data_IF_768790364087
#
_entry.id   IF_768790364087
#
_cell.length_a   1.000
_cell.length_b   1.000
_cell.length_c   1.000
_cell.angle_alpha   90.00
_cell.angle_beta   90.00
_cell.angle_gamma   90.00
#
_symmetry.space_group_name_H-M   'P 1'
#
loop_
_entity.id
_entity.type
_entity.pdbx_description
1 polymer ?
#
# COMPACT_ATOMS: atom_id res chain seq x y z
N UNK A 1 2.66 -21.34 -6.46
CA UNK A 1 1.72 -20.49 -6.99
C UNK A 1 1.81 -19.57 -8.30
N UNK A 2 1.86 -19.63 -9.42
CA UNK A 2 2.27 -18.71 -10.35
C UNK A 2 2.18 -17.26 -10.07
N UNK A 3 0.78 -17.10 -9.87
CA UNK A 3 0.04 -15.64 -9.84
C UNK A 3 1.00 -14.68 -9.38
N UNK A 4 1.65 -14.98 -8.44
CA UNK A 4 2.53 -14.29 -7.19
C UNK A 4 3.68 -13.07 -8.28
N UNK A 5 4.30 -14.72 -8.30
CA UNK A 5 5.88 -15.08 -9.19
C UNK A 5 5.41 -13.84 -10.33
N UNK A 6 4.02 -14.15 -11.23
CA UNK A 6 3.80 -13.26 -12.96
C UNK A 6 3.44 -12.21 -12.50
N UNK A 7 2.67 -11.89 -11.12
CA UNK A 7 2.96 -10.65 -11.43
C UNK A 7 4.12 -9.58 -10.44
N UNK A 8 4.87 -10.17 -9.45
CA UNK A 8 5.92 -9.45 -9.39
C UNK A 8 7.13 -9.67 -10.40
N UNK A 9 6.75 -10.47 -11.50
CA UNK A 9 8.10 -10.25 -12.96
C UNK A 9 7.70 -8.99 -13.75
N UNK A 10 5.88 -8.76 -13.61
CA UNK A 10 5.58 -7.22 -14.15
C UNK A 10 5.69 -6.07 -13.38
N UNK A 11 5.53 -6.19 -12.13
CA UNK A 11 6.37 -5.08 -11.26
C UNK A 11 7.77 -4.83 -11.08
N UNK A 12 8.30 -5.92 -11.23
CA UNK A 12 9.81 -5.61 -11.50
C UNK A 12 10.40 -5.16 -12.81
N UNK A 13 9.81 -5.22 -14.24
CA UNK A 13 9.83 -4.76 -15.51
C UNK A 13 9.35 -3.21 -15.35
N UNK A 14 8.16 -3.19 -14.75
CA UNK A 14 7.78 -1.53 -14.50
C UNK A 14 9.24 -0.38 -13.53
N UNK A 15 9.95 -1.62 -12.77
CA UNK A 15 11.08 -1.02 -11.70
C UNK A 15 11.89 -0.51 -12.68
N UNK A 16 12.46 -1.47 -13.39
CA UNK A 16 13.17 -1.74 -14.28
C UNK A 16 13.26 -0.42 -15.77
N UNK A 17 12.39 -0.34 -15.58
CA UNK A 17 11.99 0.90 -17.14
C UNK A 17 11.39 2.49 -16.48
N UNK A 18 11.45 2.97 -15.09
CA UNK A 18 11.02 4.24 -14.96
C UNK A 18 11.08 5.44 -15.85
N UNK A 19 11.85 5.25 -16.81
CA UNK A 19 12.82 6.42 -17.56
C UNK A 19 11.96 6.27 -18.64
N UNK A 20 12.09 4.95 -19.80
CA UNK A 20 11.33 4.62 -21.02
C UNK A 20 9.73 4.84 -20.62
N UNK A 21 9.04 4.65 -22.34
CA UNK A 21 8.10 4.68 -21.77
C UNK A 21 7.53 3.34 -21.77
N UNK A 22 6.99 2.94 -20.54
CA UNK A 22 6.88 1.48 -20.64
C UNK A 22 5.47 0.94 -21.64
N UNK A 23 5.55 -0.14 -21.67
CA UNK A 23 4.91 -1.53 -22.74
C UNK A 23 4.15 -1.87 -21.67
N UNK A 24 2.86 -1.18 -21.86
CA UNK A 24 1.91 -2.10 -21.30
C UNK A 24 1.55 -3.50 -21.67
N UNK A 25 2.03 -3.78 -23.01
CA UNK A 25 1.62 -4.85 -23.62
C UNK A 25 3.02 -6.01 -23.21
N UNK A 26 3.98 -5.49 -22.69
CA UNK A 26 5.34 -6.17 -21.95
C UNK A 26 4.90 -6.74 -20.48
N UNK A 27 4.07 -5.27 -19.85
CA UNK A 27 3.88 -5.57 -18.64
C UNK A 27 2.61 -7.02 -18.36
N UNK A 28 2.25 -6.56 -19.77
CA UNK A 28 1.12 -7.67 -19.46
C UNK A 28 1.01 -9.57 -19.46
N UNK A 29 2.14 -9.54 -20.63
CA UNK A 29 2.70 -10.67 -20.88
C UNK A 29 3.20 -11.24 -19.99
N UNK A 30 3.88 -10.34 -19.09
CA UNK A 30 4.92 -10.83 -17.89
C UNK A 30 3.71 -11.11 -16.62
N UNK A 31 2.53 -10.79 -16.80
CA UNK A 31 1.46 -10.90 -15.69
C UNK A 31 0.91 -12.28 -16.43
N UNK A 32 0.71 -12.83 -17.71
CA UNK A 32 -0.01 -13.88 -18.18
C UNK A 32 -1.44 -13.37 -18.44
N UNK A 33 -1.90 -12.28 -18.41
CA UNK A 33 -2.85 -11.73 -18.97
C UNK A 33 -3.05 -10.31 -19.43
N UNK A 34 -4.71 -9.61 -20.26
CA UNK A 34 -4.40 -8.37 -20.98
C UNK A 34 -4.13 -7.05 -20.52
N UNK A 35 -3.25 -6.17 -21.23
CA UNK A 35 -3.20 -5.17 -20.24
C UNK A 35 -4.35 -4.48 -19.79
N UNK A 36 -5.46 -4.65 -20.06
CA UNK A 36 -7.14 -3.93 -19.24
C UNK A 36 -7.05 -4.78 -17.82
N UNK A 37 -6.86 -6.26 -17.97
CA UNK A 37 -6.92 -7.15 -16.67
C UNK A 37 -5.74 -6.48 -15.77
N UNK A 38 -4.76 -6.47 -16.09
CA UNK A 38 -3.38 -6.20 -15.10
C UNK A 38 -3.90 -4.95 -14.68
N UNK A 39 -3.93 -4.09 -15.55
CA UNK A 39 -4.00 -2.49 -14.56
C UNK A 39 -5.71 -2.43 -13.53
N UNK A 40 -6.52 -3.37 -14.33
CA UNK A 40 -7.74 -3.14 -12.90
C UNK A 40 -7.35 -3.87 -11.76
N UNK A 41 -6.60 -5.19 -11.76
CA UNK A 41 -6.30 -6.23 -11.01
C UNK A 41 -5.23 -5.23 -9.95
N UNK A 42 -4.05 -4.69 -10.78
CA UNK A 42 -3.10 -3.76 -9.73
C UNK A 42 -3.93 -2.82 -9.07
N UNK A 43 -5.02 -2.25 -9.41
CA UNK A 43 -5.11 -0.76 -9.15
C UNK A 43 -6.12 -1.53 -7.80
N UNK A 44 -6.91 -2.37 -7.97
CA UNK A 44 -7.82 -3.34 -6.88
C UNK A 44 -6.81 -4.00 -5.78
N UNK A 45 -5.57 -4.17 -6.11
CA UNK A 45 -4.83 -4.68 -5.39
C UNK A 45 -4.00 -3.41 -4.20
N UNK A 46 -3.60 -2.43 -5.14
CA UNK A 46 -2.66 -1.70 -4.36
C UNK A 46 -3.70 0.06 -4.30
N UNK A 47 -4.95 -0.21 -4.37
CA UNK A 47 -5.84 1.11 -4.11
C UNK A 47 -5.44 2.04 -4.99
N UNK A 48 -4.49 2.48 -5.92
CA UNK A 48 -4.39 3.21 -6.51
C UNK A 48 -4.10 2.71 -8.16
N UNK A 49 -4.80 3.55 -9.40
CA UNK A 49 -4.47 3.00 -10.42
C UNK A 49 -2.83 3.12 -11.01
N UNK A 50 -2.62 2.16 -12.09
CA UNK A 50 -1.08 1.74 -12.50
C UNK A 50 -0.16 3.25 -12.96
N UNK A 51 -1.65 3.56 -13.34
CA UNK A 51 -0.77 5.50 -14.09
C UNK A 51 0.02 5.89 -13.17
N UNK A 52 -0.68 6.19 -11.89
CA UNK A 52 -0.32 6.95 -10.81
C UNK A 52 0.99 6.43 -9.83
N UNK A 53 0.93 4.78 -9.62
CA UNK A 53 1.96 4.36 -9.66
C UNK A 53 3.57 4.84 -10.18
N UNK A 54 3.38 4.83 -11.01
CA UNK A 54 4.42 4.74 -12.39
C UNK A 54 4.68 6.68 -12.39
N UNK A 55 3.74 7.53 -12.31
CA UNK A 55 3.94 8.84 -12.03
C UNK A 55 4.73 8.89 -10.77
N UNK A 56 4.25 8.58 -9.84
CA UNK A 56 4.95 8.51 -8.44
C UNK A 56 6.73 8.20 -8.35
N UNK A 57 6.45 6.81 -8.94
CA UNK A 57 7.80 6.68 -9.16
C UNK A 57 9.00 7.15 -9.88
N UNK A 58 8.74 8.01 -10.94
CA UNK A 58 8.94 8.99 -11.89
C UNK A 58 9.41 10.17 -11.29
N UNK A 59 8.38 10.71 -10.30
CA UNK A 59 9.05 11.64 -9.57
C UNK A 59 9.49 11.90 -8.76
N UNK A 60 9.81 10.81 -7.89
CA UNK A 60 10.45 9.98 -6.44
C UNK A 60 11.66 10.39 -7.13
N UNK A 61 12.59 9.32 -8.56
CA UNK A 61 13.45 9.32 -8.86
C UNK A 61 14.01 10.67 -9.77
N UNK A 62 13.06 11.49 -10.38
CA UNK A 62 13.44 12.97 -10.90
C UNK A 62 14.07 14.06 -9.75
N UNK A 63 13.33 13.49 -8.61
CA UNK A 63 13.41 14.24 -7.28
C UNK A 63 15.07 14.02 -6.58
N UNK A 64 15.53 12.52 -6.74
CA UNK A 64 16.56 12.26 -6.18
C UNK A 64 17.88 13.20 -7.03
N UNK A 65 17.33 12.80 -8.49
CA UNK A 65 18.30 12.99 -9.94
C UNK A 65 18.89 14.85 -9.26
N UNK A 66 17.53 16.24 -9.18
CA UNK A 66 17.91 17.09 -9.15
C UNK A 66 18.46 17.30 -7.74
N UNK A 67 18.67 16.50 -6.84
CA UNK A 67 19.39 16.75 -5.51
C UNK A 67 20.42 16.54 -5.53
N UNK A 68 20.88 15.34 -6.89
CA UNK A 68 22.53 14.52 -6.82
C UNK A 68 23.19 15.14 -7.99
N UNK A 69 22.59 15.88 -8.71
CA UNK A 69 23.05 16.72 -9.92
C UNK A 69 22.87 18.08 -10.64
N UNK A 70 23.65 18.61 -11.09
CA UNK A 70 23.20 19.93 -12.15
C UNK A 70 23.23 20.14 -13.12
N UNK A 71 22.29 18.61 -13.49
CA UNK A 71 21.88 18.63 -14.97
C UNK A 71 20.48 19.40 -14.75
N UNK A 72 20.13 19.73 -16.15
CA UNK A 72 19.34 20.60 -16.69
C UNK A 72 17.76 20.26 -16.00
N UNK A 73 16.82 21.03 -15.92
CA UNK A 73 15.64 20.32 -15.10
C UNK A 73 15.03 19.85 -16.36
N UNK A 74 15.06 21.05 -17.31
CA UNK A 74 14.11 20.34 -18.78
C UNK A 74 14.54 18.74 -19.28
N UNK A 75 15.82 19.04 -19.07
CA UNK A 75 16.53 17.28 -19.52
C UNK A 75 16.00 16.26 -18.73
N UNK A 76 16.04 16.20 -17.12
CA UNK A 76 15.27 15.48 -15.88
C UNK A 76 14.14 15.15 -16.46
N UNK A 77 13.50 16.46 -16.88
CA UNK A 77 11.97 15.90 -16.81
C UNK A 77 11.40 15.26 -18.50
N UNK A 78 12.25 15.72 -19.34
CA UNK A 78 12.28 15.17 -20.37
C UNK A 78 12.60 13.22 -20.15
N UNK A 79 13.75 12.81 -19.59
CA UNK A 79 14.33 11.73 -19.13
C UNK A 79 13.24 10.96 -18.15
N UNK A 80 12.67 11.61 -17.44
CA UNK A 80 11.42 10.75 -16.45
C UNK A 80 9.89 10.99 -17.57
N UNK A 81 9.78 11.29 -18.89
CA UNK A 81 8.97 11.21 -19.37
C UNK A 81 8.25 11.92 -19.52
N UNK A 82 8.18 13.21 -19.33
CA UNK A 82 7.54 14.49 -19.45
C UNK A 82 8.23 15.55 -20.73
N UNK A 83 6.84 15.09 -21.77
CA UNK A 83 7.19 16.26 -22.78
C UNK A 83 7.90 17.80 -22.72
N UNK A 84 7.07 18.26 -21.83
CA UNK A 84 6.95 19.94 -21.37
C UNK A 84 7.80 20.12 -19.69
N UNK A 85 8.63 21.10 -19.83
CA UNK A 85 9.02 21.84 -18.39
C UNK A 85 7.45 22.26 -17.47
N UNK A 86 6.52 22.96 -17.88
CA UNK A 86 5.49 23.45 -17.95
C UNK A 86 4.78 21.92 -16.49
N UNK A 87 4.22 20.76 -17.84
CA UNK A 87 3.89 19.82 -17.09
C UNK A 87 4.95 18.61 -15.90
N UNK A 88 5.93 19.09 -16.36
CA UNK A 88 6.81 18.65 -15.04
C UNK A 88 6.55 19.25 -13.55
N UNK A 89 6.63 20.27 -14.07
CA UNK A 89 6.98 21.17 -12.71
C UNK A 89 5.46 20.93 -12.35
N UNK A 90 4.57 21.00 -12.66
CA UNK A 90 2.74 21.36 -12.19
C UNK A 90 2.89 20.15 -11.44
N UNK A 91 3.41 18.62 -12.02
CA UNK A 91 3.23 17.38 -11.47
C UNK A 91 4.23 16.99 -10.65
N UNK A 92 5.00 17.56 -10.20
CA UNK A 92 6.25 17.42 -9.06
C UNK A 92 5.94 18.09 -8.42
N UNK A 93 5.88 19.68 -8.41
CA UNK A 93 5.13 20.34 -7.58
C UNK A 93 3.57 20.25 -6.23
N UNK A 94 2.73 19.14 -7.13
CA UNK A 94 1.29 18.13 -6.86
C UNK A 94 2.12 17.93 -6.06
N UNK A 95 3.23 16.83 -6.03
CA UNK A 95 3.11 15.64 -5.24
C UNK A 95 4.74 15.90 -4.33
N UNK A 96 5.27 16.56 -4.32
CA UNK A 96 6.47 17.39 -3.58
C UNK A 96 6.32 18.32 -2.57
N UNK A 97 4.90 19.50 -2.79
CA UNK A 97 4.74 20.69 -2.56
C UNK A 97 5.62 22.19 -2.95
N UNK A 98 6.58 21.71 -3.34
CA UNK A 98 7.80 22.51 -4.31
C UNK A 98 8.00 22.32 -5.99
N UNK A 99 8.99 23.87 -6.23
CA UNK A 99 8.89 23.26 -7.63
C UNK A 99 10.51 22.70 -7.83
N UNK A 100 10.70 22.15 -8.84
CA UNK A 100 11.99 21.71 -9.54
C UNK A 100 13.44 22.47 -8.67
N UNK A 101 13.23 23.78 -8.87
CA UNK A 101 14.49 24.37 -8.89
C UNK A 101 14.68 24.97 -7.72
N UNK A 102 13.40 24.28 -6.23
CA UNK A 102 13.50 24.91 -5.27
C UNK A 102 14.82 23.34 -4.76
N UNK A 103 14.78 22.58 -5.12
CA UNK A 103 14.55 21.31 -4.81
C UNK A 103 16.51 21.24 -4.32
N UNK A 104 17.54 22.16 -4.94
CA UNK A 104 18.96 22.21 -4.98
C UNK A 104 19.19 23.02 -3.40
N UNK A 105 18.10 23.64 -2.96
CA UNK A 105 18.39 24.77 -1.43
C UNK A 105 18.26 23.32 -0.72
N UNK A 106 18.84 23.71 0.08
CA UNK A 106 19.18 23.20 1.91
C UNK A 106 17.71 23.49 2.41
N UNK A 107 17.85 22.18 3.03
CA UNK A 107 16.43 21.84 3.65
C UNK A 107 15.36 21.72 3.44
N UNK A 108 15.24 21.40 2.33
CA UNK A 108 13.97 20.79 1.26
C UNK A 108 13.46 19.82 1.56
N UNK A 109 12.10 19.33 1.75
CA UNK A 109 11.45 18.05 2.58
C UNK A 109 10.46 17.67 0.96
N UNK A 110 10.60 16.48 0.28
CA UNK A 110 10.61 15.91 -0.30
C UNK A 110 9.51 14.43 -0.07
N UNK A 111 8.46 14.26 -0.85
CA UNK A 111 7.77 12.83 -0.46
C UNK A 111 8.73 11.85 -1.34
N UNK A 112 8.58 10.58 -1.08
CA UNK A 112 9.40 9.86 -1.38
C UNK A 112 8.14 8.45 -1.63
N UNK A 113 8.19 7.67 -2.96
CA UNK A 113 7.30 6.84 -2.83
C UNK A 113 8.25 5.50 -3.21
N UNK A 114 8.38 4.39 -2.24
CA UNK A 114 9.34 3.45 -2.75
C UNK A 114 8.83 2.50 -3.84
N UNK A 115 9.54 1.45 -4.05
CA UNK A 115 9.42 0.21 -4.96
C UNK A 115 8.26 -0.32 -3.81
N UNK A 116 6.84 -1.26 -4.88
CA UNK A 116 6.16 -1.62 -4.38
C UNK A 116 6.33 -3.54 -3.73
N UNK A 117 7.01 -3.75 -2.76
CA UNK A 117 6.81 -5.56 -2.61
C UNK A 117 5.66 -5.83 -1.81
N UNK A 118 5.83 -7.16 -2.24
CA UNK A 118 4.36 -8.42 -1.40
C UNK A 118 4.80 -8.95 -1.29
N UNK A 119 3.58 -9.31 -0.23
CA UNK A 119 3.80 -10.63 0.95
C UNK A 119 2.37 -11.33 0.20
N UNK A 120 2.52 -12.53 -0.24
CA UNK A 120 1.42 -13.36 -0.40
C UNK A 120 1.14 -14.48 0.49
N UNK A 121 0.36 -13.83 1.60
CA UNK A 121 0.04 -15.13 2.60
C UNK A 121 -1.07 -15.75 2.18
N UNK A 122 -1.33 -17.16 1.75
CA UNK A 122 -2.38 -17.70 1.80
C UNK A 122 -2.74 -18.72 2.64
N UNK A 123 -3.75 -17.75 3.36
CA UNK A 123 -4.43 -18.86 4.80
C UNK A 123 -5.67 -19.69 3.95
N UNK A 124 -5.97 -20.33 5.24
CA UNK A 124 -7.07 -21.77 4.99
C UNK A 124 -6.64 -22.88 4.59
N UNK A 125 -5.69 -22.83 3.60
CA UNK A 125 -5.78 -24.46 3.04
C UNK A 125 -5.16 -25.55 4.13
N UNK A 126 -4.67 -25.02 4.83
CA UNK A 126 -4.63 -26.43 6.06
C UNK A 126 -6.03 -26.25 6.43
N UNK A 127 -6.17 -27.93 7.30
CA UNK A 127 -7.45 -28.23 8.18
C UNK A 127 -7.03 -27.23 9.07
N UNK A 128 -8.10 -26.67 9.62
CA UNK A 128 -8.48 -25.60 11.06
C UNK A 128 -9.51 -27.16 11.74
N UNK A 129 -8.40 -27.86 13.00
CA UNK A 129 -9.41 -28.13 14.09
C UNK A 129 -10.52 -27.04 14.65
N UNK A 130 -11.50 -27.37 14.42
CA UNK A 130 -12.69 -26.26 15.33
C UNK A 130 -13.47 -26.59 16.41
N UNK A 131 -13.32 -26.41 17.48
CA UNK A 131 -14.38 -27.05 18.15
C UNK A 131 -15.56 -25.80 18.47
N UNK A 132 -16.91 -26.26 18.17
CA UNK A 132 -17.68 -24.96 19.05
C UNK A 132 -18.32 -25.31 20.04
N UNK A 133 -17.73 -24.28 21.63
CA UNK A 133 -18.44 -24.67 22.97
C UNK A 133 -18.78 -23.11 23.50
N UNK A 134 -20.11 -23.59 24.10
CA UNK A 134 -20.30 -22.91 24.59
C UNK A 134 -20.05 -22.31 25.72
N UNK A 135 -19.92 -20.96 26.21
CA UNK A 135 -18.81 -20.17 26.99
C UNK A 135 -20.33 -19.27 27.61
N UNK A 136 -19.47 -18.94 28.87
CA UNK A 136 -20.51 -18.37 29.52
C UNK A 136 -20.58 -16.45 29.57
N UNK A 137 -21.20 -15.65 29.46
CA UNK A 137 -20.63 -14.61 29.05
C UNK A 137 -19.84 -13.94 29.75
N UNK A 138 -18.76 -13.40 28.63
CA UNK A 138 -17.65 -12.80 29.26
C UNK A 138 -17.45 -11.31 28.41
N UNK A 139 -16.52 -10.52 28.91
CA UNK A 139 -16.26 -9.13 28.21
C UNK A 139 -15.08 -9.44 27.09
N UNK A 140 -15.21 -9.02 25.87
CA UNK A 140 -14.24 -9.07 24.81
C UNK A 140 -14.06 -7.36 24.75
N UNK A 141 -12.43 -7.64 24.35
CA UNK A 141 -11.82 -5.77 23.96
C UNK A 141 -10.94 -6.42 22.84
N UNK A 142 -11.21 -5.66 21.66
CA UNK A 142 -9.93 -5.89 20.96
C UNK A 142 -9.75 -4.05 20.03
N UNK A 143 -8.88 -4.06 19.11
CA UNK A 143 -8.14 -3.11 18.69
C UNK A 143 -9.17 -2.88 17.12
N UNK A 144 -9.04 -2.11 16.39
CA UNK A 144 -9.19 -1.84 15.06
C UNK A 144 -8.12 -1.89 14.67
N UNK A 145 -7.74 -2.55 13.36
CA UNK A 145 -6.42 -2.47 12.31
C UNK A 145 -6.20 -1.60 12.24
N UNK A 146 -7.01 -0.69 11.86
CA UNK A 146 -6.66 0.76 11.21
C UNK A 146 -5.75 1.60 12.14
N UNK A 147 -5.69 1.65 13.11
CA UNK A 147 -5.06 2.29 13.87
C UNK A 147 -3.86 2.82 14.29
N UNK A 148 -2.86 1.81 13.68
CA UNK A 148 -1.20 1.21 14.08
C UNK A 148 -0.57 2.57 13.34
N UNK A 149 -0.71 3.82 13.91
CA UNK A 149 0.26 5.20 14.18
C UNK A 149 0.14 5.63 15.05
N UNK A 150 1.34 5.17 16.31
CA UNK A 150 1.48 5.91 17.73
C UNK A 150 1.22 5.16 18.60
N UNK A 151 0.61 3.59 18.40
CA UNK A 151 0.35 2.91 19.48
C UNK A 151 1.48 1.25 19.56
N UNK A 152 2.36 1.10 20.99
CA UNK A 152 3.25 0.42 21.23
C UNK A 152 2.39 -0.65 22.04
N UNK A 153 3.07 -2.42 21.99
CA UNK A 153 2.56 -3.09 23.19
C UNK A 153 2.29 -2.95 24.48
N UNK A 154 3.20 -2.18 25.13
CA UNK A 154 3.26 -1.52 26.37
C UNK A 154 1.96 -0.59 26.71
N UNK A 155 1.86 0.65 25.60
CA UNK A 155 0.58 1.59 25.70
C UNK A 155 -1.04 0.53 25.48
N UNK A 156 -0.94 0.07 24.87
CA UNK A 156 -2.15 -0.77 24.67
C UNK A 156 -2.24 -1.74 26.20
N UNK A 157 -1.03 -2.57 26.49
CA UNK A 157 -2.02 -2.96 28.14
C UNK A 157 -2.03 -2.25 29.10
N UNK A 158 -1.44 -0.90 28.68
CA UNK A 158 -1.90 0.26 30.49
C UNK A 158 -3.27 0.52 29.76
N UNK A 159 -3.61 0.86 28.34
CA UNK A 159 -4.84 0.87 28.01
C UNK A 159 -6.04 0.45 28.62
N UNK A 160 -5.83 -1.04 28.46
CA UNK A 160 -6.98 -2.35 28.40
C UNK A 160 -7.01 -2.42 29.90
N UNK A 161 -6.41 -2.42 31.13
CA UNK A 161 -6.03 -2.22 32.17
C UNK A 161 -7.03 -1.22 32.89
N UNK A 162 -6.67 -0.03 31.94
CA UNK A 162 -7.57 1.31 32.55
C UNK A 162 -9.21 1.21 32.13
N UNK A 163 -8.95 0.17 30.70
CA UNK A 163 -10.76 0.13 30.81
C UNK A 163 -11.32 -1.29 31.22
N UNK A 164 -10.68 -2.33 32.00
CA UNK A 164 -10.84 -3.04 32.84
C UNK A 164 -11.30 -2.33 34.10
N UNK A 165 -10.46 -1.51 34.68
CA UNK A 165 -10.56 -0.31 35.79
C UNK A 165 -11.88 0.47 35.53
N UNK A 166 -12.08 0.74 35.10
CA UNK A 166 -13.67 1.99 34.98
C UNK A 166 -14.72 1.46 34.16
N UNK A 167 -14.68 0.12 33.40
CA UNK A 167 -15.88 -0.94 33.56
C UNK A 167 -16.89 -0.41 32.55
N UNK A 168 -16.26 0.50 31.40
CA UNK A 168 -17.06 1.41 30.86
C UNK A 168 -17.13 0.98 29.32
N UNK A 169 -18.25 0.37 28.85
CA UNK A 169 -18.71 -0.56 27.41
C UNK A 169 -18.20 0.04 26.53
N UNK A 170 -16.94 -0.44 25.64
CA UNK A 170 -16.72 -0.91 23.64
C UNK A 170 -16.64 0.76 23.00
N UNK A 171 -15.83 -0.03 21.74
CA UNK A 171 -16.77 -0.32 20.79
C UNK A 171 -16.09 -1.99 20.24
N UNK A 172 -16.99 -2.61 19.51
CA UNK A 172 -17.07 -3.57 19.11
C UNK A 172 -15.64 -3.72 17.55
N UNK A 173 -15.84 -4.99 16.86
CA UNK A 173 -14.69 -5.22 16.12
C UNK A 173 -16.31 -5.68 15.05
N UNK A 174 -16.38 -5.20 13.98
CA UNK A 174 -17.27 -5.76 12.99
C UNK A 174 -16.11 -6.71 11.48
N UNK A 175 -16.06 -8.05 11.97
CA UNK A 175 -15.80 -8.83 10.78
C UNK A 175 -17.04 -9.16 9.83
N UNK A 176 -16.18 -9.05 8.56
CA UNK A 176 -17.08 -9.63 7.01
C UNK A 176 -18.75 -9.56 7.00
N UNK A 177 -19.32 -8.67 6.41
CA UNK A 177 -20.92 -9.30 6.45
C UNK A 177 -22.05 -10.20 6.51
N UNK A 178 -20.82 -11.10 5.60
CA UNK A 178 -21.92 -12.39 5.63
C UNK A 178 -22.29 -13.50 6.51
N UNK A 179 -21.62 -13.46 7.47
CA UNK A 179 -21.86 -14.09 9.04
C UNK A 179 -22.54 -13.71 10.03
N UNK A 180 -23.70 -12.62 9.65
CA UNK A 180 -24.45 -12.25 10.56
C UNK A 180 -25.84 -12.92 11.33
N UNK A 181 -25.82 -14.40 10.32
CA UNK A 181 -26.29 -14.86 11.54
C UNK A 181 -26.59 -16.22 12.49
N UNK A 182 -24.51 -16.40 12.49
CA UNK A 182 -24.55 -17.88 12.89
C UNK A 182 -23.93 -17.19 14.76
N UNK A 183 -23.74 -16.02 14.66
CA UNK A 183 -22.87 -15.36 15.71
C UNK A 183 -23.88 -15.22 16.78
N UNK A 184 -24.77 -15.97 17.39
CA UNK A 184 -25.43 -15.82 18.64
C UNK A 184 -25.23 -16.24 20.12
N UNK A 185 -24.35 -17.33 19.57
CA UNK A 185 -24.45 -17.81 20.59
C UNK A 185 -22.74 -18.64 20.96
N UNK A 186 -22.09 -18.79 19.82
CA UNK A 186 -20.96 -19.85 19.51
C UNK A 186 -19.65 -19.23 19.07
N UNK A 187 -18.69 -19.38 19.80
CA UNK A 187 -17.02 -18.96 19.67
C UNK A 187 -16.72 -20.21 18.95
N UNK A 188 -15.91 -20.01 17.93
CA UNK A 188 -15.10 -20.40 16.92
C UNK A 188 -13.57 -20.18 17.56
N UNK A 189 -13.09 -21.11 18.43
CA UNK A 189 -12.11 -21.56 18.60
C UNK A 189 -11.14 -22.27 17.18
N UNK A 190 -9.93 -21.37 16.84
CA UNK A 190 -9.05 -22.06 15.87
C UNK A 190 -8.27 -22.45 17.25
N UNK A 191 -8.45 -24.08 17.31
CA UNK A 191 -7.07 -24.89 17.61
C UNK A 191 -5.89 -24.79 16.35
#
# INVERSE_FOLDING_TARGET
>A
MPFASDFESAIEYIEENPVSDIDLNTVAKKAKCSSYHFQRMFSSLIGIPLSEYIRRRRLTLAAFEIQNSDGKITDIALKYGYETHSSFTRAFQLMHGVTPSKVRTDGVSLMAYPPISFQFILTGVEAMQYQIIETQPFKLFGMDAVQIVGWDPEKFLEHTDRIIEKGNDKPAVYGIPEWRAIISKLIIIAL
#
